data_IF_357520398514
#
_entry.id   IF_357520398514
#
_cell.length_a   1.000
_cell.length_b   1.000
_cell.length_c   1.000
_cell.angle_alpha   90.00
_cell.angle_beta   90.00
_cell.angle_gamma   90.00
#
_symmetry.space_group_name_H-M   'P 1'
#
loop_
_entity.id
_entity.type
_entity.pdbx_description
1 polymer ?
#
# COMPACT_ATOMS: atom_id res chain seq x y z
N UNK A 1 -9.12 -29.11 8.87
CA UNK A 1 -9.86 -28.29 7.80
C UNK A 1 -9.29 -26.60 8.00
N UNK A 2 -8.11 -25.99 8.02
CA UNK A 2 -7.88 -24.54 8.21
C UNK A 2 -7.95 -23.78 6.97
N UNK A 3 -8.20 -24.04 5.50
CA UNK A 3 -7.88 -23.44 4.56
C UNK A 3 -9.06 -22.17 4.22
N UNK A 4 -10.40 -23.32 4.32
CA UNK A 4 -11.70 -22.44 3.93
C UNK A 4 -12.00 -21.30 4.88
N UNK A 5 -11.76 -21.10 6.28
CA UNK A 5 -11.96 -20.01 7.32
C UNK A 5 -11.11 -18.66 6.68
N UNK A 6 -9.35 -18.94 6.37
CA UNK A 6 -8.72 -17.94 5.99
C UNK A 6 -9.27 -17.02 5.02
N UNK A 7 -9.70 -17.83 4.09
CA UNK A 7 -10.29 -16.85 2.68
C UNK A 7 -11.30 -16.68 3.02
N UNK A 8 -12.72 -17.28 3.60
CA UNK A 8 -14.12 -16.40 4.37
C UNK A 8 -13.68 -15.07 4.82
N UNK A 9 -12.30 -15.41 5.95
CA UNK A 9 -11.69 -13.79 6.55
C UNK A 9 -11.82 -12.77 5.60
N UNK A 10 -10.59 -13.55 4.16
CA UNK A 10 -9.90 -12.51 3.55
C UNK A 10 -11.44 -11.94 2.59
N UNK A 11 -12.31 -12.73 2.42
CA UNK A 11 -13.46 -12.09 1.33
C UNK A 11 -14.26 -11.05 2.23
N UNK A 12 -14.29 -11.16 3.07
CA UNK A 12 -14.89 -9.72 4.49
C UNK A 12 -14.05 -9.03 4.11
N UNK A 13 -12.35 -8.48 4.01
CA UNK A 13 -11.68 -7.98 4.28
C UNK A 13 -11.09 -7.03 2.98
N UNK A 14 -11.73 -7.75 2.29
CA UNK A 14 -11.18 -6.92 0.61
C UNK A 14 -12.57 -6.32 0.15
N UNK A 15 -13.65 -7.02 0.71
CA UNK A 15 -15.17 -6.20 0.42
C UNK A 15 -14.99 -4.78 1.19
N UNK A 16 -14.24 -4.53 2.49
CA UNK A 16 -14.39 -3.13 3.29
C UNK A 16 -13.42 -2.53 2.70
N UNK A 17 -12.79 -2.87 2.51
CA UNK A 17 -11.25 -1.94 1.89
C UNK A 17 -11.82 -1.80 0.28
N UNK A 18 -12.77 -2.52 -0.58
CA UNK A 18 -13.17 -2.02 -1.59
C UNK A 18 -14.74 -0.56 -1.44
N UNK A 19 -15.21 -1.09 -0.46
CA UNK A 19 -16.10 -0.10 0.27
C UNK A 19 -15.55 1.59 0.59
N UNK A 20 -14.36 1.41 1.12
CA UNK A 20 -13.66 2.50 1.48
C UNK A 20 -13.01 3.36 0.68
N UNK A 21 -12.29 2.40 -0.63
CA UNK A 21 -12.53 3.19 -1.96
C UNK A 21 -13.09 3.72 -2.63
N UNK A 22 -14.75 2.74 -2.82
CA UNK A 22 -16.12 3.64 -3.20
C UNK A 22 -16.48 4.92 -2.65
N UNK A 23 -16.02 4.78 -1.12
CA UNK A 23 -16.54 6.41 -0.86
C UNK A 23 -15.48 7.18 -0.92
N UNK A 24 -14.27 6.69 -0.53
CA UNK A 24 -13.37 7.68 -1.25
C UNK A 24 -13.14 8.35 -2.46
N UNK A 25 -13.44 7.59 -3.51
CA UNK A 25 -13.93 7.97 -5.11
C UNK A 25 -14.87 8.99 -4.83
N UNK A 26 -16.25 8.55 -4.04
CA UNK A 26 -17.37 9.45 -4.46
C UNK A 26 -17.08 10.88 -3.64
N UNK A 27 -16.69 10.55 -2.42
CA UNK A 27 -15.72 11.94 -1.92
C UNK A 27 -14.94 13.08 -2.54
N UNK A 28 -14.25 11.98 -3.71
CA UNK A 28 -13.22 12.93 -4.72
C UNK A 28 -13.90 13.49 -5.47
N UNK A 29 -14.88 12.88 -6.05
CA UNK A 29 -15.70 13.44 -7.02
C UNK A 29 -16.34 14.65 -6.46
N UNK A 30 -17.27 14.61 -5.37
CA UNK A 30 -17.93 15.36 -4.83
C UNK A 30 -17.01 16.86 -4.32
N UNK A 31 -15.77 16.53 -3.96
CA UNK A 31 -14.56 17.64 -3.69
C UNK A 31 -14.29 18.45 -4.57
N UNK A 32 -14.63 17.62 -5.82
CA UNK A 32 -14.17 18.37 -7.26
C UNK A 32 -15.30 19.32 -7.89
N UNK A 33 -16.45 18.96 -7.29
CA UNK A 33 -17.41 19.41 -7.75
C UNK A 33 -18.05 20.64 -7.43
N UNK A 34 -17.57 20.78 -5.89
CA UNK A 34 -17.98 22.04 -4.95
C UNK A 34 -17.72 23.32 -4.53
N UNK A 35 -18.92 24.00 -4.69
CA UNK A 35 -19.23 25.75 -4.93
C UNK A 35 -18.82 25.85 -4.22
N UNK A 36 -18.83 25.75 -2.79
CA UNK A 36 -18.58 26.53 -1.49
C UNK A 36 -17.36 25.40 -0.64
N UNK A 37 -17.05 26.36 0.22
CA UNK A 37 -16.08 25.63 1.56
C UNK A 37 -16.52 24.95 2.18
N UNK A 38 -17.73 25.70 2.24
CA UNK A 38 -18.93 24.18 3.41
C UNK A 38 -18.62 22.73 3.01
N UNK A 39 -19.26 22.88 2.13
CA UNK A 39 -19.75 21.63 0.91
C UNK A 39 -18.37 21.45 1.01
N UNK A 40 -17.38 21.29 0.51
CA UNK A 40 -15.50 21.08 0.22
C UNK A 40 -15.16 20.53 1.64
N UNK A 41 -15.77 21.09 2.87
CA UNK A 41 -14.85 20.71 3.89
C UNK A 41 -15.63 18.89 4.31
N UNK A 42 -17.14 19.49 4.44
CA UNK A 42 -18.18 18.30 4.30
C UNK A 42 -17.91 17.05 3.32
N UNK A 43 -17.49 17.03 2.13
CA UNK A 43 -17.36 16.37 0.98
C UNK A 43 -15.33 15.62 1.62
N UNK A 44 -14.76 16.26 2.25
CA UNK A 44 -13.72 16.15 2.86
C UNK A 44 -13.42 15.07 4.07
N UNK A 45 -14.61 15.37 4.74
CA UNK A 45 -15.09 14.34 5.45
C UNK A 45 -15.45 12.93 5.30
N UNK A 46 -16.35 13.16 4.27
CA UNK A 46 -16.51 11.70 4.07
C UNK A 46 -15.16 11.15 3.41
N UNK A 47 -14.37 12.07 2.61
CA UNK A 47 -13.41 11.38 1.39
C UNK A 47 -12.73 11.01 2.78
N UNK A 48 -12.36 11.27 4.11
CA UNK A 48 -11.14 11.01 4.62
C UNK A 48 -11.79 9.57 5.49
N UNK A 49 -13.13 9.66 5.61
CA UNK A 49 -13.80 8.48 6.28
C UNK A 49 -13.71 7.25 5.39
N UNK A 50 -13.49 7.57 4.18
CA UNK A 50 -12.79 6.69 2.93
C UNK A 50 -11.91 5.89 2.73
N UNK A 51 -10.73 7.12 2.89
CA UNK A 51 -9.40 6.39 3.68
C UNK A 51 -8.99 6.19 4.54
N UNK A 52 -9.76 6.51 5.84
CA UNK A 52 -9.57 5.78 6.68
C UNK A 52 -9.65 4.49 7.26
N UNK A 53 -10.72 3.96 6.24
CA UNK A 53 -11.17 2.53 6.38
C UNK A 53 -9.98 1.36 5.46
N UNK A 54 -9.67 2.34 4.18
CA UNK A 54 -8.91 2.01 3.03
C UNK A 54 -7.37 2.04 4.52
N UNK A 55 -7.01 2.25 5.03
CA UNK A 55 -5.39 2.36 5.39
C UNK A 55 -5.60 1.10 6.76
N UNK A 56 -7.03 1.05 7.26
CA UNK A 56 -6.95 0.38 8.54
C UNK A 56 -7.26 -1.18 8.13
N UNK A 57 -7.51 -1.28 7.08
CA UNK A 57 -8.06 -2.52 5.89
C UNK A 57 -6.33 -2.80 5.10
N UNK A 58 -5.46 -2.41 4.88
CA UNK A 58 -4.01 -2.49 4.38
C UNK A 58 -3.45 -2.98 5.08
N UNK A 59 -3.44 -2.87 6.53
CA UNK A 59 -2.70 -3.57 7.81
C UNK A 59 -2.60 -4.52 7.85
N UNK A 60 -3.54 -4.58 8.13
CA UNK A 60 -4.53 -6.04 8.32
C UNK A 60 -4.65 -7.27 6.65
N UNK A 61 -4.46 -6.50 5.54
CA UNK A 61 -3.92 -7.60 4.22
C UNK A 61 -2.87 -7.99 4.79
N UNK A 62 -1.54 -6.91 4.75
CA UNK A 62 -0.14 -6.98 5.13
C UNK A 62 -0.08 -7.84 6.39
N UNK A 63 -0.51 -8.35 7.13
CA UNK A 63 -0.02 -8.86 8.39
C UNK A 63 -0.78 -10.06 8.26
N UNK A 64 -1.64 -10.34 7.04
CA UNK A 64 -2.01 -11.91 6.72
C UNK A 64 -1.20 -12.26 5.72
N UNK A 65 -0.46 -11.30 4.83
CA UNK A 65 0.36 -11.72 3.57
C UNK A 65 1.71 -12.00 3.90
N UNK A 66 2.19 -11.16 4.61
CA UNK A 66 3.64 -10.92 5.03
C UNK A 66 4.12 -12.18 6.09
N UNK A 67 5.20 -13.04 6.33
CA UNK A 67 5.42 -13.44 8.02
C UNK A 67 5.57 -12.12 8.84
N UNK A 68 5.30 -12.37 10.01
CA UNK A 68 6.32 -11.29 10.96
C UNK A 68 7.29 -10.75 11.14
N UNK A 69 8.32 -11.62 10.48
CA UNK A 69 9.73 -10.61 10.33
C UNK A 69 10.07 -10.13 8.95
N UNK A 70 9.39 -10.03 7.96
CA UNK A 70 9.17 -9.32 6.86
C UNK A 70 8.36 -7.74 6.60
N UNK A 71 7.19 -7.56 7.30
CA UNK A 71 6.72 -6.91 7.54
C UNK A 71 6.67 -5.40 7.64
N UNK A 72 8.49 -5.20 8.48
CA UNK A 72 9.01 -4.10 8.30
C UNK A 72 10.06 -3.39 7.20
N UNK A 73 10.07 -4.43 6.47
CA UNK A 73 10.62 -4.31 5.01
C UNK A 73 9.34 -3.84 4.34
N UNK A 74 8.36 -4.75 4.19
CA UNK A 74 7.17 -3.83 3.63
C UNK A 74 6.42 -2.73 3.14
N UNK A 75 6.58 -2.66 4.77
CA UNK A 75 6.00 -1.08 5.04
C UNK A 75 6.89 -0.01 5.01
N UNK A 76 8.30 -0.61 5.12
CA UNK A 76 9.44 0.81 4.27
C UNK A 76 9.81 0.86 3.02
N UNK A 77 9.11 -0.34 1.87
CA UNK A 77 8.78 0.05 1.01
C UNK A 77 7.86 0.42 0.67
N UNK A 78 6.76 0.57 1.15
CA UNK A 78 5.59 1.50 0.84
C UNK A 78 5.55 2.62 1.41
N UNK A 79 6.39 3.07 2.20
CA UNK A 79 6.97 4.20 2.83
C UNK A 79 7.64 5.02 1.80
N UNK A 80 8.66 4.16 1.25
CA UNK A 80 9.67 4.46 -0.24
C UNK A 80 8.94 5.58 -1.08
N UNK A 81 7.59 4.65 -1.69
CA UNK A 81 6.85 5.06 -2.25
C UNK A 81 6.12 5.91 -2.32
N UNK A 82 5.41 5.87 -1.06
CA UNK A 82 4.68 7.01 -0.95
C UNK A 82 5.53 8.48 -0.83
N UNK A 83 6.83 8.57 -0.79
CA UNK A 83 7.80 9.56 -0.15
C UNK A 83 8.32 10.10 -1.68
N UNK A 84 8.38 8.92 -2.66
CA UNK A 84 8.34 9.05 -4.19
C UNK A 84 7.53 10.19 -4.62
N UNK A 85 6.07 10.09 -5.01
CA UNK A 85 5.28 11.22 -5.06
C UNK A 85 5.10 12.23 -4.08
N UNK A 86 5.97 12.28 -2.82
CA UNK A 86 5.65 14.01 -2.99
C UNK A 86 7.05 14.92 -2.69
N UNK A 87 8.15 14.17 -3.37
CA UNK A 87 9.61 14.65 -3.58
C UNK A 87 9.62 15.86 -4.89
N UNK A 88 10.33 16.51 -4.61
CA UNK A 88 10.61 17.66 -5.70
C UNK A 88 11.59 16.69 -6.66
N UNK A 89 11.91 17.27 -7.36
CA UNK A 89 12.57 16.77 -9.08
C UNK A 89 14.11 16.53 -8.68
N UNK A 90 14.21 17.36 -8.01
CA UNK A 90 15.74 17.13 -7.67
C UNK A 90 16.18 15.95 -7.06
N UNK A 91 15.37 15.11 -6.34
CA UNK A 91 15.62 14.02 -5.32
C UNK A 91 15.43 12.39 -6.02
N UNK A 92 14.11 12.87 -7.34
CA UNK A 92 14.10 11.40 -7.58
C UNK A 92 15.20 10.57 -7.85
N UNK A 93 16.54 10.76 -8.68
CA UNK A 93 17.87 9.59 -8.73
C UNK A 93 18.06 9.22 -8.26
N UNK A 94 18.09 9.73 -6.55
CA UNK A 94 18.67 9.11 -5.62
C UNK A 94 17.21 7.85 -4.95
N UNK A 95 15.83 8.50 -4.67
CA UNK A 95 15.20 7.48 -4.36
C UNK A 95 14.99 6.42 -5.67
N UNK A 96 14.84 6.72 -6.33
CA UNK A 96 14.71 5.47 -7.71
C UNK A 96 15.59 4.59 -7.34
N UNK A 97 16.98 5.07 -7.27
CA UNK A 97 18.29 3.39 -6.76
C UNK A 97 17.72 3.40 -5.47
N UNK A 98 17.22 3.88 -4.82
CA UNK A 98 17.14 3.10 -3.62
C UNK A 98 15.82 2.43 -3.52
N UNK A 99 14.65 2.46 -4.34
CA UNK A 99 13.62 1.53 -4.43
C UNK A 99 14.21 0.66 -5.50
N UNK A 100 14.53 1.09 -6.46
CA UNK A 100 15.31 -0.39 -7.39
C UNK A 100 16.00 -1.35 -6.50
N UNK A 101 17.20 -1.01 -5.70
CA UNK A 101 17.89 -1.86 -5.24
C UNK A 101 17.17 -2.58 -3.83
N UNK A 102 15.14 -2.23 -3.23
CA UNK A 102 14.83 -2.36 -2.36
C UNK A 102 13.73 -3.00 -2.50
N UNK A 103 13.26 -2.96 -4.15
CA UNK A 103 12.62 -4.44 -4.96
C UNK A 103 13.53 -5.38 -5.00
N UNK A 104 14.67 -5.12 -5.78
CA UNK A 104 15.30 -6.18 -6.01
C UNK A 104 15.37 -6.84 -4.82
N UNK A 105 16.13 -6.48 -3.18
CA UNK A 105 16.20 -7.22 -2.50
C UNK A 105 14.89 -8.32 -1.80
N UNK A 106 13.55 -7.53 -2.23
CA UNK A 106 11.99 -7.98 -1.66
C UNK A 106 12.13 -9.24 -2.92
N UNK A 107 12.29 -8.95 -4.19
CA UNK A 107 11.71 -10.35 -5.42
C UNK A 107 13.03 -11.52 -4.99
N UNK A 108 14.36 -11.17 -4.57
CA UNK A 108 15.01 -12.36 -4.30
C UNK A 108 15.26 -12.92 -3.26
N UNK A 109 14.77 -11.98 -2.54
CA UNK A 109 14.70 -12.69 -0.69
C UNK A 109 13.05 -13.59 -0.40
N UNK A 110 12.28 -12.83 -1.25
CA UNK A 110 10.65 -13.20 -0.91
C UNK A 110 10.32 -14.53 -1.81
N UNK A 111 11.08 -14.71 -2.83
CA UNK A 111 10.30 -15.06 -4.22
C UNK A 111 11.36 -16.31 -4.28
N UNK A 112 12.47 -16.57 -4.35
CA UNK A 112 14.07 -17.25 -4.27
C UNK A 112 14.09 -17.68 -2.94
N UNK A 113 13.87 -18.19 -2.14
CA UNK A 113 14.38 -18.53 -1.00
C UNK A 113 16.16 -19.14 -0.69
N UNK A 114 16.79 -18.19 0.26
CA UNK A 114 18.51 -18.19 0.64
C UNK A 114 19.14 -19.71 0.04
N UNK A 115 19.61 -19.35 -1.75
CA UNK A 115 20.19 -20.39 -1.80
C UNK A 115 20.79 -20.36 -3.21
N UNK A 116 21.10 -18.77 -3.86
CA UNK A 116 21.26 -18.87 -4.83
C UNK A 116 21.73 -17.32 -4.82
N UNK A 117 22.31 -16.56 -4.15
CA UNK A 117 23.52 -15.37 -3.88
C UNK A 117 25.05 -15.35 -3.92
N UNK A 118 25.24 -16.87 -4.92
CA UNK A 118 26.53 -16.58 -5.44
C UNK A 118 27.01 -16.93 -7.09
N UNK A 119 25.74 -16.81 -7.71
CA UNK A 119 26.13 -16.15 -9.54
C UNK A 119 25.15 -15.01 -10.46
N UNK A 120 24.92 -14.51 -9.25
CA UNK A 120 24.26 -13.39 -10.14
C UNK A 120 24.91 -12.03 -10.44
N UNK A 121 26.56 -11.85 -9.74
CA UNK A 121 27.29 -10.76 -10.00
C UNK A 121 28.20 -11.07 -10.88
N UNK A 122 27.72 -12.21 -12.06
CA UNK A 122 28.88 -11.94 -12.97
C UNK A 122 28.13 -12.32 -14.25
N UNK A 123 27.48 -10.81 -14.97
CA UNK A 123 27.52 -10.49 -16.22
C UNK A 123 26.79 -8.94 -16.28
#
# INVERSE_FOLDING_TARGET
MPTVGKISDLRGRKGIFILGLAIFTIGSILSAISATIGQLIAYRVIQGIGGAIMQANVMSIIAYTFPPGSRGKAMGLIGSVVAYLGMEKSDYPYLYNRIDHQLDRFYYTGVFGRGSTDRAYII
#
